data_IF_579630595651
#
_entry.id   IF_579630595651
#
_cell.length_a   1.000
_cell.length_b   1.000
_cell.length_c   1.000
_cell.angle_alpha   90.00
_cell.angle_beta   90.00
_cell.angle_gamma   90.00
#
_symmetry.space_group_name_H-M   'P 1'
#
loop_
_entity.id
_entity.type
_entity.pdbx_description
1 polymer ?
#
# COMPACT_ATOMS: atom_id res chain seq x y z
N UNK A 1 -7.35 -3.36 20.91
CA UNK A 1 -7.83 -4.07 19.78
C UNK A 1 -8.32 -3.71 18.29
N UNK A 2 -9.47 -2.27 18.38
CA UNK A 2 -9.92 -1.41 17.45
C UNK A 2 -9.43 -0.64 16.79
N UNK A 3 -8.51 0.25 17.36
CA UNK A 3 -7.22 0.74 16.96
C UNK A 3 -6.42 0.62 15.75
N UNK A 4 -5.73 -0.82 16.02
CA UNK A 4 -4.52 -2.18 15.49
C UNK A 4 -5.43 -2.25 14.31
N UNK A 5 -7.18 -2.57 14.05
CA UNK A 5 -7.75 -3.65 12.79
C UNK A 5 -7.83 -2.01 12.32
N UNK A 6 -8.16 -0.91 12.53
CA UNK A 6 -8.82 -0.02 11.91
C UNK A 6 -7.47 0.57 10.94
N UNK A 7 -6.19 0.74 11.26
CA UNK A 7 -4.89 1.02 10.75
C UNK A 7 -4.29 -0.24 9.70
N UNK A 8 -4.31 -1.36 10.00
CA UNK A 8 -4.21 -2.01 9.39
C UNK A 8 -5.09 -2.15 8.11
N UNK A 9 -6.52 -2.28 8.37
CA UNK A 9 -7.32 -1.96 6.98
C UNK A 9 -7.09 -0.73 6.39
N UNK A 10 -7.34 0.20 6.61
CA UNK A 10 -6.71 1.87 5.93
C UNK A 10 -5.91 1.53 5.16
N UNK A 11 -4.41 1.37 6.03
CA UNK A 11 -3.25 0.51 5.05
C UNK A 11 -3.44 -0.29 3.78
N UNK A 12 -4.41 -1.05 3.99
CA UNK A 12 -4.26 -2.49 2.78
C UNK A 12 -4.92 -1.59 1.51
N UNK A 13 -6.27 -0.69 2.34
CA UNK A 13 -7.13 0.01 1.47
C UNK A 13 -6.32 0.92 0.70
N UNK A 14 -5.44 1.51 0.64
CA UNK A 14 -4.26 2.35 0.78
C UNK A 14 -3.78 1.65 -0.14
N UNK A 15 -3.11 0.57 -0.30
CA UNK A 15 -1.78 0.16 -0.98
C UNK A 15 -2.98 -0.94 -2.30
N UNK A 16 -4.26 -1.20 -2.06
CA UNK A 16 -5.06 -1.54 -2.99
C UNK A 16 -5.50 -0.20 -4.00
N UNK A 17 -6.37 1.12 -3.83
CA UNK A 17 -6.28 2.04 -4.57
C UNK A 17 -4.68 2.77 -5.27
N UNK A 18 -3.68 2.52 -4.21
CA UNK A 18 -2.25 3.22 -5.43
C UNK A 18 -1.72 1.88 -6.31
N UNK A 19 -2.08 0.73 -6.11
CA UNK A 19 -1.97 -0.55 -7.42
C UNK A 19 -2.49 -0.09 -8.16
N UNK A 20 -4.07 -0.54 -8.10
CA UNK A 20 -5.13 0.22 -9.07
C UNK A 20 -4.84 1.13 -9.73
N UNK A 21 -4.99 2.74 -9.25
CA UNK A 21 -4.32 3.83 -10.40
C UNK A 21 -2.77 3.32 -11.06
N UNK A 22 -2.35 3.42 -10.11
CA UNK A 22 -1.08 2.54 -10.40
C UNK A 22 -0.47 1.74 -11.76
N UNK A 23 -1.38 0.86 -11.99
CA UNK A 23 -1.78 -0.24 -13.40
C UNK A 23 -2.37 0.69 -14.38
N UNK A 24 -3.26 1.02 -13.79
CA UNK A 24 -3.74 2.05 -14.96
C UNK A 24 -2.99 2.68 -16.00
N UNK A 25 -2.11 3.55 -14.70
CA UNK A 25 -1.25 4.71 -15.84
C UNK A 25 -0.34 4.17 -16.13
N UNK A 26 0.25 2.84 -15.74
CA UNK A 26 1.18 2.21 -16.61
C UNK A 26 1.02 1.86 -17.83
N UNK A 27 -0.20 1.75 -18.40
CA UNK A 27 -0.85 1.01 -19.98
C UNK A 27 -1.16 2.32 -20.87
N UNK A 28 -1.10 3.82 -20.04
CA UNK A 28 -0.89 4.99 -20.34
C UNK A 28 0.24 5.27 -21.78
N UNK A 29 -0.13 5.73 -22.72
CA UNK A 29 1.37 6.12 -24.12
C UNK A 29 2.21 7.06 -23.52
N UNK A 30 1.67 7.75 -22.62
CA UNK A 30 2.44 9.12 -21.68
C UNK A 30 3.28 8.57 -21.26
N UNK A 31 5.09 9.02 -21.15
CA UNK A 31 5.80 8.52 -20.52
C UNK A 31 6.11 9.03 -19.20
N UNK A 32 5.54 10.24 -19.22
CA UNK A 32 5.07 11.19 -17.58
C UNK A 32 3.84 10.20 -16.78
N UNK A 33 2.86 9.78 -17.43
CA UNK A 33 1.37 9.36 -16.93
C UNK A 33 2.55 7.13 -16.29
N UNK A 34 3.08 7.10 -17.04
CA UNK A 34 3.56 5.58 -16.87
C UNK A 34 4.81 5.88 -15.98
N UNK A 35 5.60 7.13 -15.61
CA UNK A 35 6.26 7.29 -14.74
C UNK A 35 5.77 7.41 -13.11
N UNK A 36 4.84 7.97 -13.72
CA UNK A 36 3.78 8.18 -12.10
C UNK A 36 3.29 6.91 -11.43
N UNK A 37 2.38 6.10 -12.75
CA UNK A 37 2.16 4.64 -12.30
C UNK A 37 3.34 4.27 -11.34
N UNK A 38 4.27 4.09 -12.31
CA UNK A 38 5.73 3.19 -11.60
C UNK A 38 5.78 3.65 -9.63
N UNK A 39 5.48 5.10 -9.58
CA UNK A 39 5.50 5.47 -8.22
C UNK A 39 4.63 4.89 -7.32
N UNK A 40 3.71 5.53 -7.93
CA UNK A 40 2.31 5.07 -7.14
C UNK A 40 2.25 3.33 -6.70
N UNK A 41 2.96 2.40 -7.59
CA UNK A 41 3.22 1.10 -7.54
C UNK A 41 4.64 0.89 -6.14
N UNK A 42 5.22 1.78 -6.51
CA UNK A 42 6.75 1.33 -5.15
C UNK A 42 5.56 1.99 -4.04
N UNK A 43 4.87 3.21 -4.07
CA UNK A 43 4.51 3.54 -2.64
C UNK A 43 3.48 2.43 -2.10
N UNK A 44 2.67 1.55 -2.99
CA UNK A 44 1.87 0.59 -2.67
C UNK A 44 2.53 -0.73 -2.10
N UNK A 45 3.65 -0.91 -2.26
CA UNK A 45 4.61 -1.61 -1.60
C UNK A 45 5.30 -1.69 -0.27
N UNK A 46 5.48 -0.40 -0.22
CA UNK A 46 6.10 0.35 0.86
C UNK A 46 4.88 -0.12 2.17
N UNK A 47 3.63 0.93 2.27
CA UNK A 47 2.67 0.92 2.82
C UNK A 47 2.38 -0.82 3.32
N UNK A 48 2.21 -1.72 2.13
CA UNK A 48 2.31 -3.15 2.52
C UNK A 48 3.52 -3.90 3.41
N UNK A 49 4.62 -3.29 3.17
CA UNK A 49 5.53 -3.68 3.85
C UNK A 49 5.25 -2.85 5.32
N UNK A 50 4.85 -1.48 5.56
CA UNK A 50 4.58 -0.74 6.94
C UNK A 50 3.65 -1.86 7.64
N UNK A 51 2.33 -1.97 6.87
CA UNK A 51 1.62 -2.80 6.90
C UNK A 51 1.65 -4.06 8.54
N UNK A 52 2.64 -4.62 7.08
CA UNK A 52 3.19 -5.97 7.58
C UNK A 52 3.70 -5.77 8.67
N UNK A 53 4.74 -5.17 8.86
CA UNK A 53 5.58 -5.00 10.22
C UNK A 53 4.64 -4.56 11.02
N UNK A 54 3.58 -3.57 11.00
CA UNK A 54 3.16 -3.02 12.44
C UNK A 54 2.14 -4.42 12.64
N UNK A 55 1.88 -5.26 11.83
CA UNK A 55 1.16 -6.21 12.58
C UNK A 55 1.93 -7.51 12.75
N UNK A 56 3.06 -7.70 12.58
CA UNK A 56 3.66 -8.55 13.47
C UNK A 56 4.16 -8.16 14.51
N UNK A 57 5.01 -6.69 14.54
CA UNK A 57 4.61 -6.25 16.22
C UNK A 57 3.71 -6.55 17.04
N UNK A 58 2.74 -6.24 16.38
CA UNK A 58 1.47 -6.29 17.31
C UNK A 58 1.11 -7.38 17.87
N UNK A 59 1.34 -8.43 17.05
CA UNK A 59 1.02 -10.05 17.19
C UNK A 59 2.06 -10.37 18.52
N UNK A 60 3.54 -10.16 18.38
CA UNK A 60 4.46 -10.24 19.32
C UNK A 60 4.61 -9.73 20.29
N UNK A 61 3.63 -8.50 20.80
CA UNK A 61 3.74 -7.75 21.99
C UNK A 61 2.31 -8.80 22.80
N UNK A 62 1.02 -9.09 21.43
CA UNK A 62 0.17 -9.50 22.72
C UNK A 62 0.43 -11.15 22.91
N UNK A 63 1.31 -11.82 22.57
CA UNK A 63 1.63 -13.34 22.82
C UNK A 63 2.77 -13.09 24.11
#
# INVERSE_FOLDING_TARGET
MVRFLAYTILGLVAAIFLLTYGVDRISQPSNFSVFIGLVEILLAIIVLALVARYTYIKLKINN
#
